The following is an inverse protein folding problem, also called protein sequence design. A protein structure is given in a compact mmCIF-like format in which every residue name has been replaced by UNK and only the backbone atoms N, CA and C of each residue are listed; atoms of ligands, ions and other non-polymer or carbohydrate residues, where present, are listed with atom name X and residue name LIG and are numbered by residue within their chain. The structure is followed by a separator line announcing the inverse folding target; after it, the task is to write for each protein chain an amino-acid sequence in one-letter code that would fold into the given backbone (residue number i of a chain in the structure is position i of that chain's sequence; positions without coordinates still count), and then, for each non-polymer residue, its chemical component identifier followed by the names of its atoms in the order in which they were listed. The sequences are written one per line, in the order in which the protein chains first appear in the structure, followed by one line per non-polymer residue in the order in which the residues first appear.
data_IF_757538555431
#
_entry.id   IF_757538555431
#
_cell.length_a   1.000
_cell.length_b   1.000
_cell.length_c   1.000
_cell.angle_alpha   90.00
_cell.angle_beta   90.00
_cell.angle_gamma   90.00
#
_symmetry.space_group_name_H-M   'P 1'
#
loop_
_entity.id
_entity.type
_entity.pdbx_description
1 polymer ?
#
# COMPACT_ATOMS: atom_id res chain seq x y z
N UNK A 1 22.85 -18.66 10.31
CA UNK A 1 22.33 -17.43 11.19
C UNK A 1 21.82 -17.86 12.42
N UNK A 2 21.50 -17.16 12.99
CA UNK A 2 21.29 -17.06 14.44
C UNK A 2 19.38 -16.91 14.62
N UNK A 3 19.13 -17.71 15.71
CA UNK A 3 17.91 -17.48 15.88
C UNK A 3 17.18 -16.59 16.99
N UNK A 4 16.02 -16.09 17.43
CA UNK A 4 14.89 -15.86 16.46
C UNK A 4 14.93 -14.92 14.95
N UNK A 5 14.40 -15.19 13.72
CA UNK A 5 14.44 -14.52 12.63
C UNK A 5 13.39 -14.62 11.73
N UNK A 6 12.58 -13.60 11.00
CA UNK A 6 12.06 -14.41 10.06
C UNK A 6 12.63 -14.67 8.62
N UNK A 7 12.19 -15.12 7.59
CA UNK A 7 12.50 -15.78 6.73
C UNK A 7 11.50 -15.68 5.67
N UNK A 8 11.39 -15.07 4.62
CA UNK A 8 10.20 -15.40 3.24
C UNK A 8 10.92 -15.59 2.31
N UNK A 9 9.95 -16.52 1.59
CA UNK A 9 10.53 -17.14 -0.20
C UNK A 9 9.27 -16.23 -0.89
N UNK A 10 10.32 -15.36 -1.81
CA UNK A 10 10.33 -14.95 -3.12
C UNK A 10 9.18 -15.64 -3.74
N UNK A 11 9.22 -16.55 -4.40
CA UNK A 11 8.62 -17.69 -5.13
C UNK A 11 7.31 -18.24 -4.48
N UNK A 12 7.06 -18.26 -2.99
CA UNK A 12 5.98 -18.50 -2.48
C UNK A 12 5.05 -17.04 -2.28
N UNK A 13 5.73 -15.79 -2.20
CA UNK A 13 5.12 -14.60 -2.24
C UNK A 13 4.36 -14.14 -4.26
N UNK A 14 5.45 -15.01 -4.93
CA UNK A 14 5.00 -14.18 -6.08
C UNK A 14 3.91 -15.49 -6.58
N UNK A 15 3.82 -16.67 -5.99
CA UNK A 15 2.52 -17.95 -6.20
C UNK A 15 1.37 -17.31 -5.81
N UNK A 16 1.63 -17.02 -4.47
CA UNK A 16 0.32 -16.32 -4.13
C UNK A 16 -0.20 -15.65 -4.53
N UNK A 17 0.21 -14.30 -4.94
CA UNK A 17 0.24 -13.18 -5.64
C UNK A 17 -0.53 -13.28 -6.86
N UNK A 18 -0.20 -14.25 -7.72
CA UNK A 18 -0.27 -14.88 -8.94
C UNK A 18 -1.72 -15.81 -9.52
N UNK A 19 -1.86 -16.64 -7.86
CA UNK A 19 -3.14 -17.10 -7.66
C UNK A 19 -4.13 -16.38 -7.85
N UNK A 20 -4.29 -15.50 -6.74
CA UNK A 20 -5.20 -14.82 -6.07
C UNK A 20 -5.69 -13.79 -7.54
N UNK A 21 -4.65 -13.30 -8.49
CA UNK A 21 -4.89 -12.32 -9.38
C UNK A 21 -5.24 -12.89 -10.83
N UNK A 22 -5.06 -14.21 -11.12
CA UNK A 22 -5.73 -15.01 -11.95
C UNK A 22 -7.27 -15.37 -11.58
N UNK A 23 -7.51 -15.51 -10.50
CA UNK A 23 -9.20 -15.60 -10.05
C UNK A 23 -9.69 -14.71 -9.86
N UNK A 24 -9.12 -13.43 -9.54
CA UNK A 24 -9.70 -11.91 -9.97
C UNK A 24 -9.30 -11.45 -11.22
N UNK A 25 -9.27 -11.37 -12.82
CA UNK A 25 -8.20 -10.65 -13.58
C UNK A 25 -8.69 -9.48 -14.24
N UNK A 26 -10.35 -8.95 -13.70
CA UNK A 26 -10.59 -7.24 -13.53
C UNK A 26 -10.11 -6.99 -12.14
N UNK A 27 -9.90 -7.45 -11.27
CA UNK A 27 -9.95 -6.82 -10.17
C UNK A 27 -8.32 -5.76 -9.92
N UNK A 28 -7.93 -4.84 -9.23
CA UNK A 28 -6.91 -3.83 -8.49
C UNK A 28 -6.35 -5.02 -7.25
N UNK A 29 -5.24 -5.48 -7.54
CA UNK A 29 -4.90 -6.16 -6.31
C UNK A 29 -3.49 -4.95 -5.19
N UNK A 30 -4.60 -4.83 -3.83
CA UNK A 30 -3.54 -3.59 -3.36
C UNK A 30 -3.24 -4.60 -1.86
N UNK A 31 -1.77 -4.55 -1.88
CA UNK A 31 -1.17 -5.14 -0.55
C UNK A 31 -1.48 -4.38 0.56
N UNK A 32 -2.00 -4.68 1.59
CA UNK A 32 -2.09 -3.91 3.09
C UNK A 32 -0.66 -4.29 3.96
N UNK A 33 -0.27 -2.91 3.60
CA UNK A 33 1.31 -2.74 3.91
C UNK A 33 1.35 -2.68 5.26
N UNK A 34 0.20 -2.81 6.24
CA UNK A 34 0.91 -2.40 7.33
C UNK A 34 0.53 -3.85 8.10
N UNK A 35 0.48 -4.81 7.20
CA UNK A 35 1.12 -6.45 7.38
C UNK A 35 2.20 -6.67 7.52
N UNK A 36 3.13 -5.80 6.45
CA UNK A 36 4.22 -5.89 6.78
C UNK A 36 5.15 -4.91 5.83
N UNK A 37 5.45 -4.01 5.99
CA UNK A 37 6.09 -2.97 5.32
C UNK A 37 7.92 -3.28 5.12
N UNK A 38 8.23 -4.68 5.19
CA UNK A 38 9.73 -4.64 4.64
C UNK A 38 9.79 -4.54 3.06
N UNK A 39 10.71 -3.91 2.81
CA UNK A 39 11.03 -3.35 1.66
C UNK A 39 11.26 -4.63 0.55
N UNK A 40 12.00 -5.35 0.71
CA UNK A 40 12.23 -6.48 0.06
C UNK A 40 10.78 -6.90 -0.49
N UNK A 41 9.99 -7.18 0.60
CA UNK A 41 8.38 -8.09 0.49
C UNK A 41 7.39 -6.88 -0.98
N UNK A 42 7.54 -5.64 -0.51
CA UNK A 42 6.54 -4.73 -1.34
C UNK A 42 7.57 -4.39 -2.76
N UNK A 43 8.86 -4.53 -2.92
CA UNK A 43 9.44 -4.56 -3.96
C UNK A 43 9.15 -5.64 -5.08
N UNK A 44 8.84 -7.20 -3.95
CA UNK A 44 8.84 -8.15 -4.85
C UNK A 44 6.88 -8.22 -5.42
N UNK A 45 6.65 -7.57 -4.95
CA UNK A 45 4.72 -7.41 -5.28
C UNK A 45 4.72 -6.90 -5.78
N UNK A 46 5.46 -4.97 -5.72
CA UNK A 46 5.47 -4.21 -6.72
C UNK A 46 5.85 -4.78 -8.26
N UNK A 47 7.23 -5.52 -8.50
CA UNK A 47 7.14 -6.39 -9.72
C UNK A 47 6.09 -7.16 -10.21
N UNK A 48 5.27 -7.30 -9.90
CA UNK A 48 4.15 -8.30 -10.07
C UNK A 48 2.80 -7.08 -10.17
N UNK A 49 2.63 -5.89 -10.44
CA UNK A 49 1.68 -5.32 -10.66
C UNK A 49 1.13 -4.93 -9.16
N UNK A 50 1.38 -5.46 -8.21
CA UNK A 50 0.60 -4.97 -6.64
C UNK A 50 0.63 -3.85 -6.59
N UNK A 51 -0.50 -3.08 -6.05
CA UNK A 51 -1.14 -2.23 -5.73
C UNK A 51 -0.30 -2.00 -3.71
N UNK A 52 -0.57 -0.87 -3.28
CA UNK A 52 -0.33 -0.65 -1.78
C UNK A 52 -1.80 -0.44 -1.27
N UNK A 53 -2.07 -0.62 -0.14
CA UNK A 53 -3.08 -0.19 0.78
C UNK A 53 -2.76 0.12 2.11
N UNK A 54 -2.55 1.61 2.19
CA UNK A 54 -1.27 2.25 3.33
C UNK A 54 -2.50 2.88 4.34
N UNK A 55 -1.76 3.34 5.44
CA UNK A 55 -2.51 3.44 6.37
C UNK A 55 -1.85 5.28 7.08
N UNK A 56 -0.36 5.22 6.58
CA UNK A 56 0.19 6.49 6.78
C UNK A 56 0.86 7.06 5.73
N UNK A 57 1.49 8.21 5.95
CA UNK A 57 2.56 9.21 4.98
C UNK A 57 3.91 8.18 4.81
N UNK A 58 4.10 7.39 6.37
CA UNK A 58 5.44 6.55 5.85
C UNK A 58 5.11 5.00 5.24
N UNK A 59 4.23 4.68 5.17
CA UNK A 59 4.23 3.48 4.34
C UNK A 59 3.34 4.25 3.00
N UNK A 60 3.29 5.09 2.51
CA UNK A 60 3.24 5.98 0.82
C UNK A 60 4.45 5.76 1.01
N UNK A 61 5.36 6.46 1.61
CA UNK A 61 7.09 6.24 1.08
C UNK A 61 7.30 5.24 1.25
N UNK A 62 7.57 3.84 1.71
CA UNK A 62 7.56 2.54 1.44
C UNK A 62 7.53 2.42 0.65
N UNK A 63 5.98 2.15 0.07
CA UNK A 63 5.21 1.88 -1.69
C UNK A 63 6.33 2.56 -2.56
N UNK A 64 5.96 3.40 -2.52
CA UNK A 64 7.03 4.26 -3.73
C UNK A 64 8.74 3.89 -3.61
N UNK A 65 9.43 3.84 -2.39
CA UNK A 65 10.58 3.56 -2.74
C UNK A 65 10.45 1.82 -3.23
N UNK A 66 9.62 0.98 -2.95
CA UNK A 66 9.20 -0.48 -3.84
C UNK A 66 9.06 -0.29 -4.73
N UNK A 67 8.83 0.82 -5.54
CA UNK A 67 8.37 1.14 -6.80
C UNK A 67 6.84 0.91 -7.47
N UNK A 68 6.24 0.76 -5.98
CA UNK A 68 4.63 0.68 -6.40
C UNK A 68 4.36 2.25 -7.37
N UNK A 69 3.46 2.43 -8.20
CA UNK A 69 3.42 3.70 -9.22
C UNK A 69 2.00 4.08 -7.80
N UNK A 70 2.21 5.35 -7.58
CA UNK A 70 1.15 6.63 -6.87
C UNK A 70 -0.34 5.83 -7.11
N UNK A 71 -0.48 6.15 -8.56
CA UNK A 71 -1.60 5.79 -9.13
C UNK A 71 -2.28 4.16 -8.85
N UNK A 72 -1.66 3.74 -8.06
CA UNK A 72 -1.87 2.42 -7.55
C UNK A 72 -1.99 1.88 -6.06
N UNK A 73 -1.92 3.28 -5.31
CA UNK A 73 -1.50 3.34 -3.54
C UNK A 73 -3.37 3.72 -3.09
N UNK A 74 -4.02 3.22 -2.42
CA UNK A 74 -5.16 3.74 -1.63
C UNK A 74 -4.58 4.00 -0.52
N UNK A 75 -5.58 5.21 0.49
CA UNK A 75 -4.80 5.62 1.72
C UNK A 75 -6.34 5.03 2.75
N UNK A 76 -6.00 4.27 3.16
CA UNK A 76 -7.18 4.16 4.86
C UNK A 76 -6.75 3.92 5.66
N UNK A 77 -7.70 3.79 6.56
CA UNK A 77 -7.51 3.85 8.22
C UNK A 77 -8.02 5.56 8.24
N UNK A 78 -8.54 5.64 9.99
CA UNK A 78 -8.90 6.13 10.56
C UNK A 78 -8.16 7.41 11.23
N UNK A 79 -6.97 7.20 11.51
CA UNK A 79 -5.81 8.15 11.48
C UNK A 79 -5.72 9.68 11.07
N UNK A 80 -5.63 9.48 9.72
CA UNK A 80 -5.08 9.96 8.35
C UNK A 80 -5.44 12.09 9.63
N UNK A 81 -4.00 12.57 9.41
CA UNK A 81 -3.31 14.21 9.39
C UNK A 81 -3.61 14.77 8.12
N UNK A 82 -3.98 15.80 8.44
CA UNK A 82 -3.82 16.90 7.08
C UNK A 82 -2.70 17.06 6.68
N UNK A 83 -1.64 16.72 7.68
CA UNK A 83 -0.26 16.82 6.26
C UNK A 83 -0.31 15.55 5.96
N UNK A 84 -0.40 14.19 6.14
CA UNK A 84 -0.33 13.19 5.18
C UNK A 84 -1.41 12.95 4.54
N UNK A 85 -2.65 13.77 4.30
CA UNK A 85 -3.33 13.88 3.41
C UNK A 85 -2.95 15.04 2.09
N UNK A 86 -1.79 15.89 2.59
CA UNK A 86 -1.59 17.10 1.77
C UNK A 86 -0.20 16.30 0.61
N UNK A 87 0.26 15.45 1.54
CA UNK A 87 1.68 14.62 1.03
C UNK A 87 0.88 13.55 -0.09
N UNK A 88 -0.20 12.54 0.93
CA UNK A 88 -0.75 11.79 -0.39
C UNK A 88 -1.36 12.44 -1.65
N UNK A 89 -2.15 14.06 -1.36
CA UNK A 89 -2.70 14.23 -2.40
C UNK A 89 -1.02 14.89 -3.59
N UNK A 90 -0.47 15.39 -2.91
CA UNK A 90 0.87 15.63 -3.82
C UNK A 90 1.88 14.79 -4.56
N UNK A 91 1.26 13.06 -4.30
CA UNK A 91 2.25 12.30 -4.79
C UNK A 91 1.35 11.93 -6.01
N UNK A 92 -0.30 12.17 -5.92
CA UNK A 92 -1.08 11.83 -6.97
C UNK A 92 -1.31 10.27 -6.79
N UNK A 93 -1.84 9.91 -5.41
CA UNK A 93 -1.92 8.38 -4.91
C UNK A 93 -3.55 8.10 -5.75
N UNK A 94 -4.07 6.79 -5.69
CA UNK A 94 -4.98 6.51 -6.78
C UNK A 94 -6.59 7.14 -5.84
N UNK A 95 -6.41 6.81 -4.69
CA UNK A 95 -7.65 7.02 -3.74
C UNK A 95 -7.47 7.28 -2.26
N UNK A 96 -8.45 7.77 -2.02
CA UNK A 96 -8.75 7.63 -0.39
C UNK A 96 -9.72 6.89 0.24
N UNK A 97 -9.54 6.20 0.93
CA UNK A 97 -11.24 5.54 1.68
C UNK A 97 -11.13 6.49 3.10
N UNK A 98 -12.48 7.22 2.76
CA UNK A 98 -12.64 8.28 3.70
C UNK A 98 -13.66 7.21 4.79
N UNK A 99 -13.15 7.35 6.32
CA UNK A 99 -13.48 6.82 7.32
C UNK A 99 -14.83 7.39 7.90
N UNK A 100 -14.71 9.15 7.72
CA UNK A 100 -15.70 10.14 8.74
C UNK A 100 -16.63 11.07 7.78
N UNK A 101 -17.35 11.48 8.04
CA UNK A 101 -18.05 13.18 7.40
C UNK A 101 -17.05 14.14 7.82
N UNK A 102 -16.13 13.86 9.18
CA UNK A 102 -15.44 14.65 9.16
C UNK A 102 -13.73 14.67 8.71
N UNK A 103 -13.33 13.61 8.54
CA UNK A 103 -12.58 13.32 7.43
C UNK A 103 -12.79 14.00 5.66
N UNK A 104 -13.72 13.65 5.84
CA UNK A 104 -14.18 14.23 4.34
C UNK A 104 -14.24 15.85 4.41
N UNK A 105 -14.48 16.22 5.34
CA UNK A 105 -14.63 18.21 5.18
C UNK A 105 -12.96 18.09 5.08
N UNK A 106 -12.15 17.27 5.88
CA UNK A 106 -10.65 17.83 6.27
C UNK A 106 -9.88 17.57 5.18
N UNK A 107 -10.72 16.16 4.46
CA UNK A 107 -9.66 15.91 3.12
C UNK A 107 -10.31 17.59 1.74
N UNK A 108 -11.08 17.84 1.92
CA UNK A 108 -12.15 18.96 0.94
C UNK A 108 -11.14 20.43 1.60
N UNK A 109 -10.50 20.31 2.16
CA UNK A 109 -9.68 22.04 3.20
C UNK A 109 -8.25 21.49 2.61
N UNK A 110 -8.20 20.49 2.34
CA UNK A 110 -6.30 20.45 2.44
C UNK A 110 -5.41 20.13 0.77
#
# INVERSE_FOLDING_TARGET
MGTPFYCYSTATLARHYQVFAESFPEAKICFAVKANGNLAVLKTLAALGCGADVVSEGEIRLAIAAGISPSNIIFSGVGKTADEMRYALSQQIFQFNVESEAELLALNEV
#
